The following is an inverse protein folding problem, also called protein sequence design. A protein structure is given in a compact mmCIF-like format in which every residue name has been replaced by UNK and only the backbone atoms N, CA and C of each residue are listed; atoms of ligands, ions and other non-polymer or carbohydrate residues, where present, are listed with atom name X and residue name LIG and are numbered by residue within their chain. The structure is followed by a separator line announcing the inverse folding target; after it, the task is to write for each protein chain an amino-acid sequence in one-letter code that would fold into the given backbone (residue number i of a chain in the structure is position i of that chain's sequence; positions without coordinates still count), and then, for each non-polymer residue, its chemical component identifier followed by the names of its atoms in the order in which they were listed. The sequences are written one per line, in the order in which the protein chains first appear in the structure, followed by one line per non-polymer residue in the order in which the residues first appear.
data_IF_919038150906
#
_entry.id   IF_919038150906
#
_cell.length_a   1.000
_cell.length_b   1.000
_cell.length_c   1.000
_cell.angle_alpha   90.00
_cell.angle_beta   90.00
_cell.angle_gamma   90.00
#
_symmetry.space_group_name_H-M   'P 1'
#
loop_
_entity.id
_entity.type
_entity.pdbx_description
1 polymer ?
#
# COMPACT_ATOMS: atom_id res chain seq x y z
N UNK A 1 18.31 -28.90 -33.06
CA UNK A 1 18.62 -27.95 -32.34
C UNK A 1 18.22 -26.38 -33.39
N UNK A 2 17.13 -25.74 -32.65
CA UNK A 2 16.58 -24.36 -32.78
C UNK A 2 15.89 -24.06 -32.10
N UNK A 3 15.46 -23.59 -30.94
CA UNK A 3 14.95 -23.02 -30.11
C UNK A 3 15.57 -22.00 -29.04
N UNK A 4 16.76 -21.94 -28.40
CA UNK A 4 17.70 -21.75 -27.66
C UNK A 4 18.02 -20.01 -28.20
N UNK A 5 18.49 -19.66 -29.33
CA UNK A 5 18.48 -18.42 -29.81
C UNK A 5 17.59 -17.67 -30.29
N UNK A 6 16.13 -18.04 -30.22
CA UNK A 6 14.80 -16.92 -30.13
C UNK A 6 13.99 -16.92 -29.19
N UNK A 7 14.62 -17.76 -28.05
CA UNK A 7 14.52 -17.24 -26.40
C UNK A 7 15.34 -15.75 -26.23
N UNK A 8 16.82 -15.87 -26.68
CA UNK A 8 17.81 -15.49 -26.23
C UNK A 8 17.09 -13.59 -27.39
N UNK A 9 16.85 -14.14 -28.25
CA UNK A 9 16.49 -12.54 -29.06
C UNK A 9 15.58 -11.87 -28.40
N UNK A 10 14.13 -12.42 -27.69
CA UNK A 10 13.41 -12.47 -26.96
C UNK A 10 13.41 -11.95 -25.55
N UNK A 11 14.76 -11.75 -25.02
CA UNK A 11 14.97 -11.51 -23.63
C UNK A 11 15.84 -10.01 -24.01
N UNK A 12 16.74 -10.42 -25.03
CA UNK A 12 17.13 -8.51 -25.77
C UNK A 12 16.10 -7.95 -25.84
N UNK A 13 15.44 -7.83 -26.57
CA UNK A 13 13.76 -7.34 -26.28
C UNK A 13 13.31 -6.91 -25.33
N UNK A 14 14.07 -6.90 -24.36
CA UNK A 14 13.50 -6.58 -22.82
C UNK A 14 13.94 -4.84 -22.47
N UNK A 15 13.31 -4.27 -23.33
CA UNK A 15 13.73 -2.57 -23.31
C UNK A 15 13.23 -2.20 -21.87
N UNK A 16 15.14 -2.26 -21.29
CA UNK A 16 14.84 -1.69 -20.18
C UNK A 16 14.06 -0.33 -19.48
N UNK A 17 12.86 -0.11 -18.78
CA UNK A 17 12.29 0.94 -18.47
C UNK A 17 13.16 2.10 -18.43
N UNK A 18 13.17 3.21 -18.95
CA UNK A 18 14.12 4.25 -18.55
C UNK A 18 12.97 5.07 -16.93
N UNK A 19 14.03 5.03 -15.99
CA UNK A 19 12.96 5.73 -14.89
C UNK A 19 13.17 7.77 -14.98
N UNK A 20 12.23 7.71 -14.86
CA UNK A 20 11.91 9.73 -15.13
C UNK A 20 11.59 10.14 -13.29
N UNK A 21 12.69 10.76 -12.99
CA UNK A 21 12.50 11.12 -11.60
C UNK A 21 11.85 12.58 -11.86
N UNK A 22 11.09 13.71 -10.75
CA UNK A 22 10.47 14.76 -11.35
C UNK A 22 11.60 15.44 -9.73
N UNK A 23 11.75 16.56 -9.74
CA UNK A 23 11.42 17.44 -8.43
C UNK A 23 9.82 18.28 -8.23
N UNK A 24 9.11 17.82 -7.77
CA UNK A 24 7.88 18.31 -7.85
C UNK A 24 7.51 19.02 -5.81
N UNK A 25 6.74 19.87 -6.32
CA UNK A 25 5.85 20.47 -4.90
C UNK A 25 5.71 19.49 -3.79
N UNK A 26 5.87 19.41 -2.41
CA UNK A 26 5.31 18.55 -1.90
C UNK A 26 3.71 18.45 -2.03
N UNK A 27 2.69 19.50 -2.19
CA UNK A 27 1.37 19.48 -2.16
C UNK A 27 1.01 18.86 -3.70
N UNK A 28 2.16 18.75 -4.84
CA UNK A 28 1.87 18.19 -5.96
C UNK A 28 1.88 16.75 -5.77
N UNK A 29 2.94 16.39 -4.80
CA UNK A 29 3.45 14.82 -4.27
C UNK A 29 2.21 14.26 -3.54
N UNK A 30 1.47 15.03 -3.08
CA UNK A 30 0.65 14.31 -1.67
C UNK A 30 -0.63 14.15 -2.43
N UNK A 31 -1.34 15.03 -3.29
CA UNK A 31 -2.12 15.16 -4.40
C UNK A 31 -2.08 13.84 -5.17
N UNK A 32 -1.32 13.33 -5.71
CA UNK A 32 -1.24 12.31 -6.79
C UNK A 32 -1.35 11.13 -5.75
N UNK A 33 -0.48 10.95 -4.82
CA UNK A 33 -0.23 9.72 -3.94
C UNK A 33 -1.47 9.22 -3.02
N UNK A 34 -2.27 10.90 -2.86
CA UNK A 34 -4.15 10.39 -1.97
C UNK A 34 -4.67 9.65 -3.21
N UNK A 35 -4.65 10.27 -4.74
CA UNK A 35 -5.95 9.84 -5.94
C UNK A 35 -5.51 8.41 -6.29
N UNK A 36 -4.18 7.85 -6.07
CA UNK A 36 -3.26 6.43 -5.70
C UNK A 36 -4.44 5.74 -5.12
N UNK A 37 -4.08 6.38 -3.51
CA UNK A 37 -4.91 5.92 -2.48
C UNK A 37 -6.70 5.38 -2.42
N UNK A 38 -6.86 6.27 -3.08
CA UNK A 38 -8.41 6.48 -3.50
C UNK A 38 -8.70 5.74 -4.59
N UNK A 39 -7.92 5.24 -5.27
CA UNK A 39 -8.16 4.38 -6.64
C UNK A 39 -7.86 3.04 -6.85
N UNK A 40 -7.11 2.45 -5.34
CA UNK A 40 -6.50 1.51 -5.26
C UNK A 40 -5.07 1.06 -6.40
N UNK A 41 -4.48 2.31 -6.45
CA UNK A 41 -3.23 2.26 -7.18
C UNK A 41 -2.13 2.25 -6.75
N UNK A 42 -1.13 2.01 -7.40
CA UNK A 42 0.61 3.11 -6.50
C UNK A 42 0.41 3.75 -7.67
N UNK A 43 1.56 5.20 -7.07
CA UNK A 43 1.62 6.13 -7.41
C UNK A 43 2.26 6.18 -8.94
N UNK A 44 3.05 4.91 -9.41
CA UNK A 44 3.50 4.86 -10.33
C UNK A 44 2.54 4.47 -11.64
N UNK A 45 1.31 3.87 -11.16
CA UNK A 45 0.23 3.12 -11.89
C UNK A 45 -0.81 4.75 -12.20
N UNK A 46 -0.89 5.49 -11.27
CA UNK A 46 -1.84 6.80 -11.36
C UNK A 46 -0.49 7.65 -12.35
N UNK A 47 0.47 7.74 -12.31
CA UNK A 47 1.29 8.53 -13.13
C UNK A 47 0.95 8.08 -14.66
N UNK A 48 1.17 6.98 -14.84
CA UNK A 48 0.30 5.88 -16.30
C UNK A 48 -0.60 6.23 -16.42
N UNK A 49 -1.85 6.40 -15.45
CA UNK A 49 -3.38 6.61 -16.39
C UNK A 49 -3.40 7.82 -16.31
N UNK A 50 -2.82 8.75 -15.53
CA UNK A 50 -2.93 10.01 -15.84
C UNK A 50 -2.27 10.28 -17.43
N UNK A 51 -1.45 9.75 -17.64
CA UNK A 51 -0.29 9.61 -19.51
C UNK A 51 -1.34 9.32 -20.38
N UNK A 52 -2.68 8.40 -19.78
CA UNK A 52 -3.23 7.89 -20.61
C UNK A 52 -2.31 6.49 -20.83
N UNK A 53 -1.59 5.89 -20.00
CA UNK A 53 -0.74 4.84 -20.28
C UNK A 53 -0.85 3.10 -20.21
N UNK A 54 -0.78 2.34 -20.60
CA UNK A 54 -1.33 1.33 -19.89
C UNK A 54 -0.57 0.99 -18.10
N UNK A 55 -1.99 0.75 -18.00
CA UNK A 55 -2.07 0.28 -15.93
C UNK A 55 -1.74 -1.17 -15.93
N UNK A 56 -0.59 -1.36 -15.48
CA UNK A 56 0.42 -2.75 -15.31
C UNK A 56 -0.20 -3.59 -14.12
N UNK A 57 -0.65 -3.05 -12.96
CA UNK A 57 -1.05 -3.28 -12.21
C UNK A 57 -2.31 -3.96 -11.36
N UNK A 58 -2.67 -5.36 -11.04
CA UNK A 58 -4.29 -5.30 -10.58
C UNK A 58 -4.11 -4.03 -8.77
N UNK A 59 -5.64 -4.17 -8.69
CA UNK A 59 -5.90 -3.56 -7.87
C UNK A 59 -4.61 -3.75 -6.55
N UNK A 60 -4.42 -2.51 -5.72
CA UNK A 60 -3.60 -2.83 -5.01
C UNK A 60 -4.02 -2.94 -3.45
N UNK A 61 -4.50 -3.72 -2.59
CA UNK A 61 -4.79 -3.91 -1.40
C UNK A 61 -4.78 -2.61 -0.48
N UNK A 62 -4.98 -1.54 -0.17
CA UNK A 62 -4.41 -1.08 1.01
C UNK A 62 -4.35 -1.29 2.02
N UNK A 63 -3.96 -1.69 3.36
CA UNK A 63 -3.50 -2.33 4.39
C UNK A 63 -2.91 -1.48 5.31
N UNK A 64 -4.01 -1.48 6.67
CA UNK A 64 -3.82 -0.65 8.08
C UNK A 64 -2.83 -1.70 8.48
N UNK A 65 -1.21 -1.81 8.81
CA UNK A 65 -0.93 -2.77 9.77
C UNK A 65 0.01 -1.96 11.02
N UNK A 66 0.52 -2.32 12.20
CA UNK A 66 1.19 -1.82 12.87
C UNK A 66 1.56 -2.91 13.83
N UNK A 67 3.26 -2.49 14.30
CA UNK A 67 3.17 -3.68 15.57
C UNK A 67 3.09 -2.87 16.79
N UNK A 68 2.84 -4.12 17.43
CA UNK A 68 2.68 -4.29 18.53
C UNK A 68 3.36 -5.31 19.82
N UNK A 69 4.51 -4.78 20.70
CA UNK A 69 5.14 -5.19 21.28
C UNK A 69 4.43 -6.15 22.68
N UNK A 70 4.53 -7.28 23.69
CA UNK A 70 4.03 -7.75 24.60
C UNK A 70 3.28 -6.42 25.78
N UNK A 71 4.01 -5.67 26.08
CA UNK A 71 3.81 -4.36 27.33
C UNK A 71 2.59 -3.85 26.56
N UNK A 72 2.77 -3.33 25.23
CA UNK A 72 1.77 -2.42 24.78
C UNK A 72 0.55 -3.29 24.27
N UNK A 73 0.65 -4.31 24.34
CA UNK A 73 -0.50 -5.49 23.93
C UNK A 73 -1.23 -5.36 25.69
N UNK A 74 -0.78 -5.37 26.48
CA UNK A 74 -1.08 -5.46 27.70
C UNK A 74 -1.87 -3.84 28.30
N UNK A 75 -0.70 -2.62 28.20
CA UNK A 75 -1.33 -1.34 27.94
C UNK A 75 -2.92 -1.43 27.30
N UNK A 76 -2.99 -1.89 26.30
CA UNK A 76 -3.84 -1.83 25.51
C UNK A 76 -5.45 -2.63 25.86
N UNK A 77 -5.00 -3.59 26.70
CA UNK A 77 -5.98 -4.90 27.21
C UNK A 77 -6.75 -4.13 28.62
N UNK A 78 -6.09 -2.99 29.17
CA UNK A 78 -5.91 -3.07 30.86
C UNK A 78 -7.05 -1.96 29.50
N UNK A 79 -6.56 -0.94 29.25
CA UNK A 79 -7.36 0.50 28.76
C UNK A 79 -8.74 -0.12 28.16
N UNK A 80 -8.50 -1.24 27.83
CA UNK A 80 -10.23 -1.56 26.66
C UNK A 80 -10.65 -3.09 27.75
N UNK A 81 -10.28 -2.41 29.29
CA UNK A 81 -11.08 -3.81 30.24
C UNK A 81 -11.13 -5.08 29.79
N UNK A 82 -9.98 -5.38 28.56
CA UNK A 82 -10.29 -6.63 28.22
C UNK A 82 -9.15 -7.56 28.79
N UNK A 83 -9.25 -8.98 28.78
CA UNK A 83 -8.07 -10.15 29.33
C UNK A 83 -6.82 -9.84 28.56
N UNK A 84 -5.44 -9.60 29.30
CA UNK A 84 -4.37 -9.24 28.61
C UNK A 84 -4.02 -10.55 27.75
N UNK A 85 -4.16 -11.74 27.76
CA UNK A 85 -4.14 -13.02 27.29
C UNK A 85 -5.30 -13.01 26.52
N UNK A 86 -6.22 -12.25 26.20
CA UNK A 86 -6.83 -11.86 24.89
C UNK A 86 -6.69 -10.89 23.95
N UNK A 87 -5.72 -11.77 23.53
CA UNK A 87 -5.14 -10.48 21.60
C UNK A 87 -5.89 -10.15 21.22
N UNK A 88 -7.21 -10.84 20.60
CA UNK A 88 -7.98 -11.29 19.68
C UNK A 88 -9.21 -9.96 20.79
N UNK A 89 -9.40 -9.91 21.88
CA UNK A 89 -10.24 -8.84 22.09
C UNK A 89 -9.41 -7.27 22.09
N UNK A 90 -8.53 -7.34 22.64
CA UNK A 90 -7.39 -6.13 22.10
C UNK A 90 -7.29 -5.98 20.75
N UNK A 91 -7.25 -7.05 19.47
CA UNK A 91 -7.38 -6.57 18.60
C UNK A 91 -8.83 -5.89 17.69
N UNK A 92 -9.89 -5.93 17.95
CA UNK A 92 -11.48 -6.13 17.97
C UNK A 92 -11.51 -4.30 18.72
N UNK A 93 -11.12 -3.85 19.75
CA UNK A 93 -11.45 -2.72 20.29
C UNK A 93 -10.15 -1.84 19.57
N UNK A 94 -9.26 -2.30 19.15
CA UNK A 94 -8.09 -1.39 18.21
C UNK A 94 -9.16 -1.12 16.82
N UNK A 95 -9.43 -1.80 16.35
CA UNK A 95 -10.34 -1.83 15.06
C UNK A 95 -11.80 -0.80 15.28
N UNK A 96 -12.25 -1.18 16.33
CA UNK A 96 -13.49 -0.05 16.66
C UNK A 96 -13.36 0.83 16.88
N UNK A 97 -11.75 1.59 17.84
CA UNK A 97 -11.59 2.63 17.69
C UNK A 97 -11.25 3.16 16.67
N UNK A 98 -10.55 2.51 15.60
CA UNK A 98 -10.23 2.98 14.46
C UNK A 98 -11.21 3.55 13.84
N UNK A 99 -12.34 2.88 13.46
CA UNK A 99 -13.29 2.86 13.00
C UNK A 99 -14.20 4.50 13.75
N UNK A 100 -14.46 4.17 15.19
CA UNK A 100 -14.76 5.48 15.59
C UNK A 100 -14.10 6.61 15.13
N UNK A 101 -12.53 6.76 15.04
CA UNK A 101 -11.91 8.00 14.95
C UNK A 101 -12.32 8.51 13.33
N UNK A 102 -12.41 7.76 12.34
CA UNK A 102 -12.90 8.50 11.04
C UNK A 102 -14.18 8.72 10.43
N UNK A 103 -15.01 8.44 11.89
CA UNK A 103 -16.65 8.75 12.05
C UNK A 103 -16.81 10.69 12.59
N UNK A 104 -15.90 9.91 13.45
CA UNK A 104 -15.76 12.04 13.97
C UNK A 104 -15.51 12.80 13.18
N UNK A 105 -16.58 13.28 12.27
CA UNK A 105 -16.52 14.50 11.48
C UNK A 105 -17.17 15.46 12.08
#
# INVERSE_FOLDING_TARGET
MSNTKDKWLRQEQAVRATQMAFDLSSEVQKSIKKQAIDQELTPSDMIRKILALEVKSKKTRQRLSFNLNDEEIALLAERFGVDVDDKRAVKQQVAELLIAHTNKR
#
